data_IF_444285677874
#
_entry.id   IF_444285677874
#
_cell.length_a   1.000
_cell.length_b   1.000
_cell.length_c   1.000
_cell.angle_alpha   90.00
_cell.angle_beta   90.00
_cell.angle_gamma   90.00
#
_symmetry.space_group_name_H-M   'P 1'
#
loop_
_entity.id
_entity.type
_entity.pdbx_description
1 polymer ?
#
# COMPACT_ATOMS: atom_id res chain seq x y z
N UNK A 1 2.67 8.29 65.72
CA UNK A 1 3.93 7.54 64.35
C UNK A 1 3.19 6.21 63.93
N UNK A 2 2.69 6.32 62.86
CA UNK A 2 1.95 5.42 61.88
C UNK A 2 3.63 4.61 61.99
N UNK A 3 3.71 3.01 61.46
CA UNK A 3 3.78 2.74 60.69
C UNK A 3 4.21 0.99 61.19
N UNK A 4 3.35 0.39 60.42
CA UNK A 4 3.99 -1.41 59.74
C UNK A 4 4.04 -2.66 60.12
N UNK A 5 3.72 -3.87 59.44
CA UNK A 5 4.39 -4.94 60.04
C UNK A 5 3.11 -5.67 59.82
N UNK A 6 2.59 -6.91 58.95
CA UNK A 6 3.19 -8.04 58.27
C UNK A 6 2.66 -9.14 59.02
N UNK A 7 2.46 -10.47 59.21
CA UNK A 7 1.91 -10.75 57.71
C UNK A 7 1.58 -12.90 58.22
N UNK A 8 0.57 -13.22 57.73
CA UNK A 8 1.01 -15.06 57.57
C UNK A 8 -0.06 -15.40 59.15
N UNK A 9 -0.97 -16.63 58.32
CA UNK A 9 -0.72 -18.01 58.65
C UNK A 9 -2.32 -19.08 58.98
N UNK A 10 -2.67 -19.53 57.67
CA UNK A 10 -2.86 -20.40 56.96
C UNK A 10 -3.54 -21.27 57.75
N UNK A 11 -4.60 -22.21 57.36
CA UNK A 11 -5.36 -23.64 57.44
C UNK A 11 -6.49 -23.31 56.40
N UNK A 12 -6.49 -24.27 55.46
CA UNK A 12 -6.12 -25.51 54.70
C UNK A 12 -6.99 -26.68 55.56
N UNK A 13 -8.06 -27.27 54.95
CA UNK A 13 -8.49 -28.88 54.32
C UNK A 13 -9.40 -29.03 53.04
N UNK A 14 -9.23 -29.34 52.34
CA UNK A 14 -8.86 -30.67 51.88
C UNK A 14 -9.73 -31.32 51.28
N UNK A 15 -9.73 -31.88 50.22
CA UNK A 15 -10.75 -33.40 49.56
C UNK A 15 -12.74 -32.41 48.94
N UNK A 16 -12.99 -33.57 47.91
CA UNK A 16 -12.54 -34.66 47.30
C UNK A 16 -12.97 -34.99 45.71
N UNK A 17 -12.36 -35.42 44.72
CA UNK A 17 -12.67 -36.11 43.67
C UNK A 17 -13.41 -36.28 42.75
N UNK A 18 -12.95 -35.86 41.34
CA UNK A 18 -13.29 -37.13 40.51
C UNK A 18 -14.80 -37.87 39.89
N UNK A 19 -15.08 -37.56 38.72
CA UNK A 19 -15.05 -38.52 37.45
C UNK A 19 -15.71 -38.14 36.48
N UNK A 20 -15.84 -38.58 35.07
CA UNK A 20 -16.86 -38.51 34.03
C UNK A 20 -16.25 -38.07 32.87
N UNK A 21 -15.70 -39.56 32.10
CA UNK A 21 -15.20 -39.71 31.06
C UNK A 21 -16.84 -39.76 29.79
N UNK A 22 -16.86 -39.29 29.04
CA UNK A 22 -17.56 -39.75 28.28
C UNK A 22 -17.36 -39.31 26.51
N UNK A 23 -17.08 -40.68 26.39
CA UNK A 23 -17.11 -40.99 24.62
C UNK A 23 -18.65 -40.75 23.82
N UNK A 24 -18.59 -40.19 23.43
CA UNK A 24 -20.17 -40.27 22.56
C UNK A 24 -18.98 -40.19 20.52
N UNK A 25 -19.38 -41.16 20.55
CA UNK A 25 -18.99 -41.33 18.72
C UNK A 25 -20.11 -41.58 17.92
N UNK A 26 -20.52 -40.88 16.37
CA UNK A 26 -21.34 -41.48 15.49
C UNK A 26 -22.32 -40.11 15.86
N UNK A 27 -22.62 -39.45 14.05
CA UNK A 27 -22.44 -39.53 13.02
C UNK A 27 -22.86 -38.47 12.56
N UNK A 28 -21.85 -38.81 11.17
CA UNK A 28 -22.02 -37.49 9.79
C UNK A 28 -23.75 -37.48 9.70
N UNK A 29 -24.73 -35.97 9.15
CA UNK A 29 -25.47 -36.20 8.76
C UNK A 29 -24.84 -34.69 8.02
N UNK A 30 -24.62 -35.22 6.50
CA UNK A 30 -24.80 -33.94 5.33
C UNK A 30 -25.47 -33.02 5.92
N UNK A 31 -25.73 -31.63 4.87
CA UNK A 31 -26.37 -30.50 5.01
C UNK A 31 -26.96 -29.65 5.69
N UNK A 32 -26.41 -28.54 6.28
CA UNK A 32 -26.92 -27.48 6.53
C UNK A 32 -25.84 -26.56 5.78
N UNK A 33 -26.58 -26.02 4.84
CA UNK A 33 -25.96 -24.58 4.26
C UNK A 33 -26.31 -23.40 4.94
N UNK A 34 -25.17 -22.67 5.88
CA UNK A 34 -25.75 -21.36 6.25
C UNK A 34 -24.79 -20.55 5.55
N UNK A 35 -24.88 -19.98 4.52
CA UNK A 35 -24.18 -18.70 4.06
C UNK A 35 -24.22 -17.47 4.93
N UNK A 36 -22.84 -17.59 4.83
CA UNK A 36 -21.91 -16.33 5.55
C UNK A 36 -21.67 -15.42 4.41
N UNK A 37 -21.55 -14.58 3.79
CA UNK A 37 -21.28 -13.86 2.53
C UNK A 37 -20.23 -12.73 3.33
N UNK A 38 -19.20 -12.97 3.40
CA UNK A 38 -17.64 -12.59 4.09
C UNK A 38 -17.12 -11.79 2.56
N UNK A 39 -17.74 -10.42 2.50
CA UNK A 39 -17.17 -9.48 2.07
C UNK A 39 -15.53 -9.17 2.05
N UNK A 40 -15.07 -10.02 1.44
CA UNK A 40 -13.33 -10.36 0.97
C UNK A 40 -13.11 -8.50 0.80
N UNK A 41 -12.26 -7.77 1.20
CA UNK A 41 -11.13 -7.11 1.24
C UNK A 41 -10.39 -7.94 0.32
N UNK A 42 -10.04 -8.35 -1.45
CA UNK A 42 -8.85 -9.66 -1.37
C UNK A 42 -7.21 -9.21 -1.27
N UNK A 43 -7.74 -9.36 -0.05
CA UNK A 43 -6.07 -10.15 0.74
C UNK A 43 -5.63 -11.34 -0.38
N UNK A 44 -5.03 -10.62 -1.47
CA UNK A 44 -3.95 -12.01 -2.26
C UNK A 44 -3.03 -12.37 -1.11
N UNK A 45 -3.81 -13.76 -1.05
CA UNK A 45 -1.58 -14.37 0.04
C UNK A 45 -1.51 -15.71 -0.85
N UNK A 46 -0.56 -15.54 -1.65
CA UNK A 46 0.27 -17.07 -2.30
C UNK A 46 0.90 -17.39 -1.54
N UNK A 47 0.26 -18.62 -0.85
CA UNK A 47 1.49 -19.78 0.02
C UNK A 47 2.34 -19.62 -0.71
N UNK A 48 3.48 -19.54 0.23
CA UNK A 48 5.03 -19.14 -0.56
C UNK A 48 5.64 -18.46 -1.23
N UNK A 49 4.91 -17.42 -1.41
CA UNK A 49 5.89 -15.81 -1.62
C UNK A 49 7.41 -16.07 -1.39
N UNK A 50 7.92 -15.36 -1.90
CA UNK A 50 9.36 -15.14 -1.26
C UNK A 50 10.04 -14.06 -2.53
N UNK A 51 10.99 -13.13 -2.08
CA UNK A 51 11.86 -12.65 -2.85
C UNK A 51 11.86 -12.61 -4.32
N UNK A 52 12.51 -13.68 -4.87
CA UNK A 52 12.24 -14.70 -6.06
C UNK A 52 11.15 -14.64 -7.11
N UNK A 53 9.85 -14.84 -6.16
CA UNK A 53 9.14 -15.55 -7.21
C UNK A 53 7.68 -14.71 -7.00
N UNK A 54 7.78 -13.62 -6.11
CA UNK A 54 6.60 -13.04 -5.58
C UNK A 54 6.21 -12.40 -7.08
N UNK A 55 6.53 -11.83 -8.15
CA UNK A 55 6.19 -11.10 -9.37
C UNK A 55 5.41 -11.98 -10.02
N UNK A 56 5.63 -13.10 -10.56
CA UNK A 56 4.73 -14.03 -10.69
C UNK A 56 2.95 -14.00 -10.72
N UNK A 57 3.30 -13.86 -9.24
CA UNK A 57 1.78 -13.66 -8.51
C UNK A 57 1.18 -12.75 -8.67
N UNK A 58 1.95 -11.78 -9.37
CA UNK A 58 0.96 -10.04 -9.33
C UNK A 58 -0.33 -10.28 -10.86
N UNK A 59 -1.56 -10.16 -9.72
CA UNK A 59 -2.74 -9.87 -10.70
C UNK A 59 -3.00 -9.07 -11.48
N UNK A 60 -4.22 -9.27 -12.26
CA UNK A 60 -3.84 -8.18 -13.59
C UNK A 60 -4.57 -6.88 -12.42
N UNK A 61 -4.49 -5.83 -13.13
CA UNK A 61 -4.93 -4.51 -12.79
C UNK A 61 -6.75 -4.51 -12.66
N UNK A 62 -7.17 -4.37 -11.62
CA UNK A 62 -8.36 -4.62 -11.59
C UNK A 62 -9.22 -3.26 -10.43
N UNK A 63 -8.63 -2.33 -10.97
CA UNK A 63 -8.93 -0.66 -10.69
C UNK A 63 -8.77 -0.12 -9.50
N UNK A 64 -7.25 -0.69 -8.59
CA UNK A 64 -7.15 -0.37 -7.31
C UNK A 64 -5.37 -0.19 -7.76
N UNK A 65 -5.28 0.77 -7.52
CA UNK A 65 -3.57 1.73 -8.13
C UNK A 65 -2.53 0.73 -7.31
N UNK A 66 -2.49 0.41 -6.50
CA UNK A 66 -2.18 -1.10 -5.82
C UNK A 66 -2.14 -2.23 -5.51
N UNK A 67 -1.50 -3.23 -4.55
CA UNK A 67 -2.33 -4.10 -3.57
C UNK A 67 -1.03 -4.49 -2.84
N UNK A 68 -1.33 -5.02 -1.29
CA UNK A 68 -0.26 -5.71 -0.78
C UNK A 68 0.11 -7.07 -0.59
N UNK A 69 1.63 -7.30 -1.18
CA UNK A 69 2.39 -8.11 -1.15
C UNK A 69 2.71 -8.79 0.21
N UNK A 70 3.13 -9.88 0.23
CA UNK A 70 3.57 -10.86 1.08
C UNK A 70 3.17 -10.14 3.20
N UNK A 71 1.57 -10.21 3.08
CA UNK A 71 0.65 -9.70 3.69
C UNK A 71 1.28 -8.56 4.18
N UNK A 72 2.06 -7.17 3.66
CA UNK A 72 2.59 -6.13 3.74
C UNK A 72 3.72 -6.29 4.65
N UNK A 73 4.52 -6.98 4.76
CA UNK A 73 5.70 -7.72 5.52
C UNK A 73 6.95 -7.30 4.11
N UNK A 74 7.64 -6.26 4.63
CA UNK A 74 9.14 -6.29 3.54
C UNK A 74 9.82 -7.45 2.99
N UNK A 75 10.23 -7.87 2.41
CA UNK A 75 11.29 -8.73 1.82
C UNK A 75 12.82 -8.21 2.80
N UNK A 76 13.21 -7.35 3.74
CA UNK A 76 14.63 -6.71 3.83
C UNK A 76 14.50 -8.09 4.90
N UNK A 77 16.03 -7.95 4.79
CA UNK A 77 17.09 -9.52 5.38
C UNK A 77 17.04 -9.07 7.37
N UNK A 78 17.18 -10.01 7.98
CA UNK A 78 17.92 -9.61 8.90
C UNK A 78 19.03 -8.85 9.44
N UNK A 79 19.60 -9.19 8.12
CA UNK A 79 21.14 -8.31 8.35
C UNK A 79 20.75 -6.41 7.58
N UNK A 80 19.78 -6.50 6.58
CA UNK A 80 19.13 -4.92 6.49
C UNK A 80 18.75 -4.49 7.35
N UNK A 81 18.14 -5.07 8.16
CA UNK A 81 17.33 -4.45 9.42
C UNK A 81 18.08 -4.03 10.75
N UNK A 82 19.25 -4.26 10.45
CA UNK A 82 20.47 -3.94 11.48
C UNK A 82 21.10 -2.61 10.81
N UNK A 83 20.80 -2.04 10.10
CA UNK A 83 21.83 -1.24 9.18
C UNK A 83 21.05 0.38 9.56
N UNK A 84 22.00 1.00 10.39
CA UNK A 84 21.28 2.38 11.07
C UNK A 84 22.24 3.81 11.06
N UNK A 85 22.92 3.13 9.07
CA UNK A 85 23.60 4.99 8.93
C UNK A 85 22.77 4.90 7.61
N UNK A 86 22.70 6.25 7.58
CA UNK A 86 22.27 6.77 6.03
C UNK A 86 22.82 6.53 4.42
N UNK A 87 22.39 5.77 3.56
CA UNK A 87 22.56 5.70 2.67
C UNK A 87 21.50 5.69 1.33
N UNK A 88 22.15 5.82 0.15
CA UNK A 88 21.40 5.78 -0.98
C UNK A 88 22.08 4.92 -1.97
N UNK A 89 20.89 3.85 -2.80
CA UNK A 89 22.03 3.25 -3.62
C UNK A 89 21.21 3.01 -5.00
N UNK A 90 21.79 3.63 -6.11
CA UNK A 90 20.91 2.89 -7.35
C UNK A 90 21.43 2.07 -8.34
N UNK A 91 20.88 1.66 -8.58
CA UNK A 91 21.18 0.36 -9.59
C UNK A 91 22.06 0.83 -10.85
N UNK A 92 22.95 0.00 -11.42
CA UNK A 92 23.05 0.63 -13.43
C UNK A 92 22.08 0.00 -14.00
N UNK A 93 22.27 1.21 -14.72
CA UNK A 93 21.22 0.87 -15.82
C UNK A 93 21.31 -0.45 -16.65
N UNK A 94 20.02 -1.29 -16.82
CA UNK A 94 20.86 -2.62 -17.54
C UNK A 94 21.24 -2.32 -19.10
N UNK A 95 21.57 -3.40 -20.12
CA UNK A 95 21.36 -3.31 -21.37
C UNK A 95 20.46 -2.41 -22.15
N UNK A 96 19.34 -2.52 -21.70
CA UNK A 96 18.21 -1.78 -22.15
C UNK A 96 18.39 -0.18 -21.81
N UNK A 97 19.08 0.05 -20.54
CA UNK A 97 19.24 1.42 -20.51
C UNK A 97 18.35 1.51 -19.42
N UNK A 98 17.46 0.40 -18.42
CA UNK A 98 16.36 0.34 -17.60
C UNK A 98 16.49 0.86 -16.11
N UNK A 99 15.98 1.47 -15.49
CA UNK A 99 16.27 1.61 -14.12
C UNK A 99 15.71 0.37 -13.25
N UNK A 100 17.20 -0.50 -12.53
CA UNK A 100 16.70 -1.28 -11.00
C UNK A 100 16.35 -0.55 -9.94
N UNK A 101 16.96 -1.39 -8.97
CA UNK A 101 16.74 -1.47 -7.19
C UNK A 101 17.34 -0.13 -7.15
N UNK A 102 16.24 0.85 -6.06
CA UNK A 102 16.75 1.72 -5.83
C UNK A 102 16.49 1.49 -4.66
N UNK A 103 17.35 1.77 -3.06
CA UNK A 103 17.66 1.25 -1.77
C UNK A 103 18.02 2.14 -1.38
N UNK A 104 17.87 2.50 0.12
CA UNK A 104 18.09 3.92 0.72
C UNK A 104 17.88 3.35 2.32
N UNK A 105 18.27 4.05 2.81
CA UNK A 105 18.28 3.78 4.68
C UNK A 105 17.58 5.59 5.12
N UNK A 106 16.33 5.90 4.92
CA UNK A 106 15.99 7.34 4.69
C UNK A 106 16.03 7.92 6.10
N UNK A 107 16.36 9.23 6.18
CA UNK A 107 16.79 10.01 7.46
C UNK A 107 16.86 11.56 7.31
N UNK A 108 16.34 12.32 8.20
CA UNK A 108 16.66 13.27 7.93
C UNK A 108 18.06 14.04 7.50
N UNK A 109 18.97 13.11 7.64
CA UNK A 109 20.14 13.50 6.67
C UNK A 109 20.52 13.52 5.13
N UNK A 110 19.79 12.78 4.70
CA UNK A 110 19.79 12.16 3.12
C UNK A 110 18.22 13.15 2.48
N UNK A 111 17.53 13.91 3.30
CA UNK A 111 16.36 14.37 2.93
C UNK A 111 16.54 16.08 2.38
N UNK A 112 16.01 16.29 1.34
CA UNK A 112 16.52 17.89 1.19
C UNK A 112 15.92 18.58 1.49
N UNK A 113 17.22 19.85 1.62
CA UNK A 113 17.18 21.20 2.52
C UNK A 113 16.78 22.29 1.09
N UNK A 114 17.16 21.81 0.50
CA UNK A 114 17.00 22.79 -0.83
C UNK A 114 15.74 22.89 -1.49
N UNK A 115 15.72 23.78 -2.45
CA UNK A 115 14.31 23.32 -3.26
C UNK A 115 14.46 22.79 -4.98
N UNK A 116 13.88 21.61 -4.94
CA UNK A 116 13.62 20.63 -6.22
C UNK A 116 13.87 21.90 -7.12
N UNK A 117 14.60 21.23 -8.01
CA UNK A 117 14.63 20.93 -9.90
C UNK A 117 13.41 21.36 -10.17
N UNK A 118 13.23 22.63 -10.99
CA UNK A 118 11.83 23.02 -11.70
C UNK A 118 11.63 22.21 -12.59
N UNK A 119 12.42 21.45 -13.08
CA UNK A 119 12.08 20.76 -14.21
C UNK A 119 13.56 20.00 -14.21
N UNK A 120 13.15 18.18 -14.93
CA UNK A 120 13.69 17.09 -14.88
C UNK A 120 14.03 16.73 -16.24
N UNK A 121 13.95 17.94 -17.22
CA UNK A 121 14.22 16.81 -19.10
C UNK A 121 15.85 17.22 -19.35
N UNK A 122 16.30 16.63 -18.47
CA UNK A 122 17.58 16.29 -19.01
C UNK A 122 17.81 14.75 -18.57
N UNK A 123 16.62 14.28 -18.57
CA UNK A 123 16.72 12.62 -17.93
C UNK A 123 15.45 12.45 -19.53
N UNK A 124 15.64 11.34 -20.36
CA UNK A 124 14.61 10.80 -20.79
C UNK A 124 14.62 9.09 -20.74
N UNK A 125 13.65 8.63 -19.67
CA UNK A 125 14.20 7.52 -19.55
C UNK A 125 13.24 6.37 -20.51
N UNK A 126 13.76 5.11 -20.54
CA UNK A 126 13.33 4.15 -21.43
C UNK A 126 11.64 4.15 -21.76
N UNK A 127 11.32 3.61 -22.86
CA UNK A 127 10.01 3.89 -23.11
C UNK A 127 8.68 5.00 -23.40
N UNK A 128 10.11 6.13 -23.71
CA UNK A 128 9.35 7.87 -23.33
C UNK A 128 8.60 7.88 -24.83
N UNK A 129 7.16 7.34 -24.59
CA UNK A 129 6.39 8.47 -25.82
C UNK A 129 5.15 8.54 -25.22
N UNK A 130 5.34 10.03 -25.13
CA UNK A 130 4.36 10.85 -24.50
C UNK A 130 3.32 11.09 -24.99
N UNK A 131 2.42 11.21 -25.04
CA UNK A 131 0.52 11.54 -25.29
C UNK A 131 -0.25 12.79 -24.49
N UNK A 132 -1.09 13.36 -25.01
CA UNK A 132 -1.90 13.88 -24.05
C UNK A 132 -3.50 13.50 -24.57
N UNK A 133 -3.76 12.94 -23.13
CA UNK A 133 -5.33 12.76 -23.19
C UNK A 133 -6.02 13.45 -22.67
N UNK A 134 -7.39 14.24 -22.79
CA UNK A 134 -7.90 15.20 -22.06
C UNK A 134 -7.13 16.44 -21.76
N UNK A 135 -6.22 16.98 -22.76
CA UNK A 135 -5.00 18.62 -22.09
C UNK A 135 -4.42 18.23 -21.23
N UNK A 136 -4.27 16.52 -21.10
CA UNK A 136 -3.35 16.05 -19.70
C UNK A 136 -1.69 15.26 -20.29
N UNK A 137 -1.18 15.62 -19.93
CA UNK A 137 0.05 14.52 -20.43
C UNK A 137 0.05 13.51 -20.00
N UNK A 138 0.43 12.43 -20.50
CA UNK A 138 0.38 11.02 -19.80
C UNK A 138 0.94 10.43 -18.65
N UNK A 139 2.51 10.67 -19.52
CA UNK A 139 4.05 10.52 -18.46
C UNK A 139 4.24 11.39 -17.89
N UNK A 140 5.04 11.09 -16.48
CA UNK A 140 5.75 11.67 -15.90
C UNK A 140 7.09 11.07 -15.65
N UNK A 141 8.40 11.42 -15.73
CA UNK A 141 9.42 11.15 -15.16
C UNK A 141 9.34 10.62 -13.65
N UNK A 142 9.07 9.84 -13.04
CA UNK A 142 8.68 9.38 -11.73
C UNK A 142 10.28 8.80 -11.62
N UNK A 143 10.03 9.54 -9.65
CA UNK A 143 11.08 8.39 -9.17
C UNK A 143 11.04 7.56 -8.45
N UNK A 144 12.07 6.56 -8.27
CA UNK A 144 12.03 5.78 -7.56
C UNK A 144 11.94 5.56 -6.27
N UNK A 145 12.55 6.55 -5.76
CA UNK A 145 13.12 7.28 -4.66
C UNK A 145 12.91 8.58 -4.23
N UNK A 146 11.69 9.37 -3.97
CA UNK A 146 11.23 10.73 -4.28
C UNK A 146 12.31 11.70 -3.37
N UNK A 147 11.99 12.65 -4.60
CA UNK A 147 13.14 13.96 -4.25
C UNK A 147 12.88 14.08 -2.40
N UNK A 148 11.53 13.65 -1.96
CA UNK A 148 11.15 14.60 -0.49
C UNK A 148 12.33 13.29 0.19
N UNK A 149 12.78 12.33 -0.20
CA UNK A 149 12.95 11.28 0.90
C UNK A 149 14.78 11.40 0.51
N UNK A 150 15.36 11.77 -0.30
CA UNK A 150 16.29 11.65 -0.50
C UNK A 150 17.21 13.00 -1.25
N UNK A 151 16.19 13.53 -1.83
CA UNK A 151 16.84 15.30 -2.53
C UNK A 151 17.58 15.00 -3.75
N UNK A 152 17.38 13.61 -4.66
CA UNK A 152 17.69 13.69 -6.00
C UNK A 152 16.68 14.06 -6.95
N UNK A 153 17.78 15.01 -7.45
CA UNK A 153 16.57 15.46 -9.09
C UNK A 153 16.91 14.46 -10.11
N UNK A 154 17.63 15.05 -10.92
CA UNK A 154 17.77 14.35 -12.41
C UNK A 154 18.59 13.08 -12.74
N UNK A 155 18.95 12.33 -11.75
CA UNK A 155 19.71 11.17 -11.59
C UNK A 155 18.66 10.29 -12.73
N UNK A 156 19.96 9.62 -13.39
CA UNK A 156 18.92 8.87 -14.54
C UNK A 156 18.69 7.59 -14.22
N UNK A 157 19.33 7.06 -13.27
CA UNK A 157 18.95 5.53 -12.47
C UNK A 157 18.07 5.41 -11.50
N UNK A 158 17.54 6.81 -11.22
CA UNK A 158 16.12 7.60 -10.22
C UNK A 158 15.03 7.20 -11.04
N UNK A 159 14.75 7.69 -12.70
CA UNK A 159 14.08 7.69 -13.11
C UNK A 159 13.13 7.04 -13.95
N UNK A 160 11.71 6.62 -14.04
CA UNK A 160 11.63 5.53 -15.42
C UNK A 160 10.20 6.07 -15.27
N UNK A 161 9.50 5.95 -16.90
CA UNK A 161 8.37 6.21 -17.62
C UNK A 161 6.99 6.09 -16.57
N UNK A 162 7.24 6.50 -15.92
CA UNK A 162 5.74 5.78 -15.25
C UNK A 162 4.14 7.57 -15.80
N UNK A 163 3.10 6.39 -15.61
CA UNK A 163 1.82 7.87 -15.25
C UNK A 163 1.75 8.27 -14.33
N UNK A 164 0.84 9.24 -14.57
CA UNK A 164 0.55 10.88 -13.78
C UNK A 164 -0.30 9.88 -12.68
N UNK A 165 -1.41 9.00 -12.90
CA UNK A 165 -1.83 7.98 -11.88
C UNK A 165 -0.72 7.49 -10.77
N UNK A 166 0.04 6.67 -12.01
CA UNK A 166 1.20 5.88 -10.77
C UNK A 166 1.74 6.61 -9.92
N UNK A 167 2.00 7.78 -10.30
CA UNK A 167 3.04 8.97 -9.17
C UNK A 167 2.24 9.07 -8.58
N UNK A 168 0.72 9.89 -8.95
CA UNK A 168 0.04 10.28 -7.94
C UNK A 168 -0.58 9.55 -6.69
N UNK A 169 -1.08 8.97 -7.26
CA UNK A 169 -2.43 7.88 -6.65
C UNK A 169 -1.57 6.51 -5.85
N UNK A 170 -0.53 6.22 -6.82
CA UNK A 170 0.10 5.23 -6.59
C UNK A 170 0.98 5.14 -5.44
N UNK A 171 2.00 5.46 -5.87
CA UNK A 171 3.43 6.26 -5.12
C UNK A 171 3.59 7.08 -3.73
N UNK A 172 2.74 8.57 -4.46
CA UNK A 172 3.14 9.00 -3.28
C UNK A 172 2.25 9.18 -1.89
N UNK A 173 1.69 8.36 -1.75
CA UNK A 173 0.98 7.97 -0.55
C UNK A 173 1.83 7.59 0.15
N UNK A 174 2.67 6.33 -0.21
CA UNK A 174 3.37 5.14 0.33
C UNK A 174 4.93 6.16 0.97
N UNK A 175 5.39 6.90 0.14
CA UNK A 175 6.22 8.21 0.03
C UNK A 175 6.08 9.16 1.34
N UNK A 176 5.03 9.71 1.41
CA UNK A 176 4.19 10.12 2.11
C UNK A 176 4.43 9.71 3.60
N UNK A 177 4.04 8.74 3.93
CA UNK A 177 3.85 7.78 5.28
C UNK A 177 5.83 7.81 5.13
N UNK A 178 6.18 7.46 4.27
CA UNK A 178 8.47 7.46 4.74
C UNK A 178 8.24 8.84 5.97
N UNK A 179 7.84 9.50 4.81
CA UNK A 179 8.15 11.06 4.87
C UNK A 179 8.18 11.86 6.49
N UNK A 180 6.47 11.57 6.67
CA UNK A 180 5.80 11.74 7.79
C UNK A 180 6.46 10.83 8.88
N UNK A 181 6.64 9.67 8.90
CA UNK A 181 7.43 8.77 10.01
C UNK A 181 8.96 9.80 10.27
N UNK A 182 9.77 10.00 9.72
CA UNK A 182 10.76 10.98 9.48
C UNK A 182 10.54 11.88 10.35
N UNK A 183 9.86 12.90 10.06
CA UNK A 183 9.29 13.94 10.57
C UNK A 183 9.35 13.94 12.06
N UNK A 184 7.96 13.03 12.22
CA UNK A 184 7.84 12.35 13.71
C UNK A 184 9.00 12.26 14.74
N UNK A 185 10.00 11.48 13.80
CA UNK A 185 10.94 10.80 14.93
C UNK A 185 12.47 11.39 13.70
N UNK A 186 13.35 12.40 14.10
CA UNK A 186 13.52 12.30 13.49
C UNK A 186 15.70 12.15 12.94
N UNK A 187 15.73 11.36 14.29
CA UNK A 187 16.43 10.83 15.00
C UNK A 187 16.47 9.23 14.17
N UNK A 188 15.44 8.43 13.62
CA UNK A 188 15.40 7.24 13.30
C UNK A 188 15.48 6.68 11.54
N UNK A 189 15.40 5.88 11.11
CA UNK A 189 15.69 5.70 9.83
C UNK A 189 14.76 5.07 9.23
N UNK A 190 14.36 4.84 8.16
CA UNK A 190 13.38 3.66 7.24
C UNK A 190 14.53 3.18 6.38
N UNK A 191 14.30 2.13 6.15
CA UNK A 191 14.58 1.20 5.16
C UNK A 191 13.51 0.99 4.16
N UNK A 192 14.29 1.72 2.77
CA UNK A 192 13.24 1.90 1.84
C UNK A 192 13.70 1.26 0.30
N UNK A 193 13.29 0.35 -0.39
CA UNK A 193 13.65 0.04 -1.33
C UNK A 193 12.30 0.19 -2.36
N UNK A 194 12.72 0.49 -3.84
CA UNK A 194 11.64 0.65 -4.51
C UNK A 194 12.47 -0.01 -5.71
N UNK A 195 11.69 -1.59 -6.55
CA UNK A 195 12.11 -2.15 -7.36
C UNK A 195 11.29 -2.01 -8.86
N UNK A 196 11.40 -1.89 -9.74
CA UNK A 196 10.93 -1.77 -11.02
C UNK A 196 10.41 -3.47 -11.63
N UNK A 197 9.38 -3.32 -11.93
CA UNK A 197 9.15 -4.95 -12.13
C UNK A 197 8.74 -4.50 -13.79
N UNK A 198 9.08 -5.37 -14.76
CA UNK A 198 9.64 -5.44 -16.16
C UNK A 198 8.78 -6.93 -16.27
N UNK A 199 7.41 -6.68 -17.34
CA UNK A 199 6.81 -8.17 -17.23
C UNK A 199 7.32 -9.03 -18.36
N UNK A 200 7.71 -8.32 -19.40
CA UNK A 200 8.63 -9.52 -20.34
C UNK A 200 10.08 -8.62 -20.26
N UNK A 201 11.14 -9.91 -20.71
CA UNK A 201 11.98 -8.88 -21.21
C UNK A 201 13.02 -8.14 -21.50
N UNK A 202 11.87 -7.72 -22.72
CA UNK A 202 12.44 -6.87 -23.20
C UNK A 202 11.66 -5.33 -22.87
N UNK A 203 10.63 -5.20 -21.71
CA UNK A 203 9.71 -4.14 -21.74
C UNK A 203 10.26 -2.89 -21.44
N UNK A 204 10.15 -2.14 -21.96
CA UNK A 204 11.08 -0.48 -21.61
C UNK A 204 10.31 -0.01 -20.58
N UNK A 205 9.37 -0.04 -20.59
CA UNK A 205 8.26 0.32 -19.54
C UNK A 205 7.91 -0.62 -18.49
N UNK A 206 8.47 -0.25 -17.02
CA UNK A 206 8.09 -1.00 -15.53
C UNK A 206 6.01 -0.94 -15.97
N UNK A 207 5.95 -2.02 -15.91
CA UNK A 207 5.01 -2.62 -15.46
C UNK A 207 4.27 -1.88 -13.68
N UNK A 208 5.19 -2.10 -12.94
CA UNK A 208 4.26 -1.26 -11.78
C UNK A 208 6.39 -1.08 -10.82
N UNK A 209 6.04 -1.14 -9.84
CA UNK A 209 7.20 -1.15 -8.84
C UNK A 209 6.26 -1.70 -7.58
N UNK A 210 7.64 -2.87 -7.51
CA UNK A 210 7.22 -3.11 -5.31
C UNK A 210 7.83 -1.72 -4.65
N UNK A 211 6.98 -1.31 -3.43
CA UNK A 211 7.86 -0.76 -3.02
C UNK A 211 7.57 -1.45 -1.41
N UNK A 212 9.08 -0.86 -0.71
CA UNK A 212 9.63 -1.87 0.76
C UNK A 212 9.67 -0.68 1.55
N UNK A 213 8.98 -0.66 3.01
CA UNK A 213 9.31 -0.12 3.97
C UNK A 213 9.60 -0.35 5.43
N UNK A 214 10.65 -0.72 6.13
CA UNK A 214 10.52 -0.90 7.13
C UNK A 214 11.69 0.50 8.52
N UNK A 215 10.56 0.79 9.33
CA UNK A 215 11.45 1.87 9.85
C UNK A 215 12.72 1.01 10.87
N UNK A 216 13.62 0.94 11.11
CA UNK A 216 14.91 0.11 11.98
C UNK A 216 14.52 0.40 13.23
N UNK A 217 14.26 2.05 13.83
CA UNK A 217 14.56 1.66 15.47
C UNK A 217 13.29 1.30 16.60
N UNK A 218 12.22 1.14 15.64
CA UNK A 218 11.06 0.88 16.42
C UNK A 218 10.50 -0.74 15.85
N UNK A 219 11.63 -1.60 14.89
CA UNK A 219 11.31 -2.46 14.18
C UNK A 219 9.76 -2.41 13.18
N UNK A 220 9.68 -1.84 12.71
CA UNK A 220 8.62 -1.66 11.57
C UNK A 220 7.32 -1.01 12.40
N UNK A 221 7.43 -0.70 14.00
CA UNK A 221 5.81 -0.16 14.32
C UNK A 221 5.63 0.63 13.52
N UNK A 222 5.96 2.14 13.05
CA UNK A 222 5.66 3.17 13.06
C UNK A 222 5.77 3.28 11.69
N UNK A 223 6.75 2.83 10.95
CA UNK A 223 6.32 2.81 9.02
C UNK A 223 6.74 1.23 8.54
N UNK A 224 5.52 0.48 8.14
CA UNK A 224 6.10 -0.92 7.45
C UNK A 224 4.78 -0.61 6.51
N UNK A 225 5.73 -1.42 4.80
CA UNK A 225 4.96 -1.82 4.22
C UNK A 225 5.30 -2.86 3.03
N UNK A 226 4.91 -3.45 2.24
CA UNK A 226 5.59 -4.35 1.30
C UNK A 226 4.04 -3.73 -0.24
N UNK A 227 4.39 -3.65 -1.21
CA UNK A 227 3.20 -2.92 -1.94
C UNK A 227 3.73 -3.01 -3.24
N UNK A 228 2.97 -3.56 -4.37
CA UNK A 228 2.96 -3.44 -5.88
C UNK A 228 2.31 -2.20 -6.02
N UNK A 229 2.75 -1.27 -6.94
CA UNK A 229 2.50 -0.32 -7.52
C UNK A 229 1.87 -0.62 -8.95
N UNK A 230 0.75 -0.59 -9.56
CA UNK A 230 0.85 -0.38 -10.81
C UNK A 230 1.31 1.01 -12.10
N UNK A 231 1.76 0.35 -13.16
CA UNK A 231 2.10 1.96 -14.11
C UNK A 231 0.50 2.03 -14.55
N UNK A 232 -0.18 2.45 -14.11
CA UNK A 232 -1.59 2.08 -14.96
C UNK A 232 -2.04 3.61 -15.71
N UNK A 233 -3.29 4.29 -16.09
CA UNK A 233 -3.82 5.15 -16.75
C UNK A 233 -5.44 4.55 -16.30
N UNK A 234 -6.24 5.41 -15.87
CA UNK A 234 -7.83 4.85 -16.39
C UNK A 234 -7.93 5.35 -17.39
N UNK A 235 -8.40 4.44 -17.97
CA UNK A 235 -8.80 4.60 -19.78
C UNK A 235 -8.08 4.66 -20.68
N UNK A 236 -6.28 4.08 -20.27
CA UNK A 236 -5.41 4.18 -21.39
C UNK A 236 -4.85 2.86 -21.32
N UNK A 237 -3.97 2.15 -22.64
CA UNK A 237 -3.58 1.30 -22.87
C UNK A 237 -2.34 1.61 -22.49
N UNK A 238 -1.54 0.88 -22.31
CA UNK A 238 -0.05 1.06 -22.80
C UNK A 238 0.72 -0.36 -23.44
N UNK A 239 1.49 -0.02 -24.21
CA UNK A 239 2.16 -0.96 -25.08
C UNK A 239 3.47 -0.82 -23.90
N UNK A 240 3.89 -1.88 -22.94
CA UNK A 240 5.22 -1.72 -22.21
C UNK A 240 6.09 -2.19 -22.62
N UNK A 241 6.08 -2.36 -23.87
CA UNK A 241 7.61 -3.26 -24.48
C UNK A 241 7.96 -2.32 -25.08
N UNK A 242 7.19 -0.62 -25.52
CA UNK A 242 7.62 0.16 -26.40
C UNK A 242 7.37 1.93 -25.63
N UNK A 243 6.42 1.43 -24.91
CA UNK A 243 5.66 2.83 -24.23
C UNK A 243 4.93 3.62 -25.01
N UNK A 244 4.62 3.05 -26.01
CA UNK A 244 3.31 3.22 -26.75
C UNK A 244 2.04 3.28 -26.39
N UNK A 245 1.22 4.29 -26.26
CA UNK A 245 0.04 4.65 -25.73
C UNK A 245 -1.16 5.06 -26.64
N UNK A 246 -2.68 4.69 -26.67
CA UNK A 246 -3.70 4.90 -26.58
C UNK A 246 -5.13 4.84 -25.86
N UNK A 247 -6.19 5.42 -26.46
CA UNK A 247 -7.25 5.13 -25.51
C UNK A 247 -7.73 3.87 -25.57
N UNK A 248 -8.17 3.14 -24.33
CA UNK A 248 -8.43 2.09 -24.25
C UNK A 248 -9.99 2.24 -25.01
N UNK A 249 -10.19 0.91 -25.81
CA UNK A 249 -11.27 0.82 -26.85
C UNK A 249 -12.84 0.01 -25.74
N UNK A 250 -14.00 0.38 -26.12
CA UNK A 250 -15.14 -0.16 -25.27
C UNK A 250 -15.27 -1.71 -25.07
N UNK A 251 -14.34 -2.33 -25.94
CA UNK A 251 -14.81 -4.13 -25.82
C UNK A 251 -13.68 -4.20 -24.39
N UNK A 252 -12.80 -3.49 -24.37
CA UNK A 252 -11.76 -3.96 -22.83
C UNK A 252 -12.38 -3.64 -22.19
N UNK A 253 -13.24 -2.56 -21.97
CA UNK A 253 -14.17 -1.76 -20.79
C UNK A 253 -14.98 -2.66 -19.97
N UNK A 254 -15.68 -3.75 -20.97
CA UNK A 254 -16.47 -4.72 -20.62
C UNK A 254 -16.40 -5.99 -20.26
N UNK A 255 -14.85 -6.53 -20.01
CA UNK A 255 -14.73 -7.49 -19.29
C UNK A 255 -14.88 -7.39 -17.72
N UNK A 256 -13.93 -5.85 -17.15
CA UNK A 256 -14.42 -5.86 -15.91
C UNK A 256 -15.37 -4.84 -15.06
N UNK A 257 -16.35 -4.35 -16.03
CA UNK A 257 -17.26 -3.54 -15.81
C UNK A 257 -18.76 -4.53 -15.33
N UNK A 258 -18.77 -5.90 -15.22
CA UNK A 258 -19.48 -6.75 -14.52
C UNK A 258 -19.80 -6.03 -13.08
N UNK A 259 -18.38 -6.26 -12.66
CA UNK A 259 -18.75 -5.49 -11.05
C UNK A 259 -18.73 -3.95 -10.27
N UNK A 260 -18.86 -3.57 -11.44
CA UNK A 260 -18.83 -1.91 -11.12
C UNK A 260 -20.04 -1.36 -11.01
N UNK A 261 -21.08 -1.78 -10.38
CA UNK A 261 -22.54 -1.85 -9.71
C UNK A 261 -22.89 -2.15 -8.51
N UNK A 262 -22.40 -2.40 -7.94
CA UNK A 262 -22.62 -2.00 -6.51
C UNK A 262 -21.83 -1.64 -5.79
N UNK A 263 -22.08 -0.21 -5.77
CA UNK A 263 -21.83 1.22 -4.76
C UNK A 263 -21.91 0.79 -3.57
N UNK A 264 -20.80 0.42 -2.30
CA UNK A 264 -21.35 0.58 -1.20
C UNK A 264 -21.81 1.48 -0.72
N UNK A 265 -22.75 1.42 0.70
CA UNK A 265 -23.53 2.30 1.15
C UNK A 265 -22.37 3.32 2.28
N UNK A 266 -22.17 4.16 2.41
CA UNK A 266 -21.71 5.05 3.38
C UNK A 266 -22.71 5.70 4.66
N UNK A 267 -22.40 5.90 5.70
CA UNK A 267 -23.02 6.61 6.27
C UNK A 267 -22.49 7.99 6.79
N UNK A 268 -22.54 9.36 6.43
CA UNK A 268 -21.69 10.67 6.26
C UNK A 268 -22.22 11.33 7.52
N UNK A 269 -20.85 11.57 8.18
CA UNK A 269 -21.09 12.92 9.61
C UNK A 269 -21.03 14.16 8.63
N UNK A 270 -22.01 15.11 8.18
CA UNK A 270 -21.50 16.31 7.34
C UNK A 270 -21.63 17.25 8.34
N UNK A 271 -21.14 16.94 9.57
CA UNK A 271 -20.62 18.47 10.03
C UNK A 271 -19.08 17.54 10.47
N UNK A 272 -18.65 17.00 11.02
CA UNK A 272 -17.22 16.50 10.71
C UNK A 272 -16.37 16.00 9.63
N UNK A 273 -16.93 15.32 8.48
CA UNK A 273 -16.87 15.48 7.16
C UNK A 273 -16.01 14.16 7.01
N UNK A 274 -16.71 13.19 7.96
CA UNK A 274 -16.08 11.93 8.25
C UNK A 274 -17.03 10.76 7.51
N UNK A 275 -16.91 9.95 7.25
CA UNK A 275 -17.71 8.77 6.62
C UNK A 275 -17.67 7.94 6.95
N UNK A 276 -18.62 6.64 7.05
CA UNK A 276 -18.29 5.36 8.02
C UNK A 276 -19.01 4.14 7.01
N UNK A 277 -18.71 2.97 7.12
CA UNK A 277 -19.48 1.48 7.19
C UNK A 277 -21.19 1.76 7.38
N UNK A 278 -21.47 1.01 6.51
CA UNK A 278 -23.57 0.96 7.07
C UNK A 278 -23.47 0.41 8.34
N UNK A 279 -22.61 0.01 9.38
CA UNK A 279 -22.55 -1.80 9.97
C UNK A 279 -21.76 -0.63 11.10
N UNK A 280 -21.16 0.16 11.16
CA UNK A 280 -20.36 1.13 12.18
C UNK A 280 -21.27 1.54 12.91
N UNK A 281 -20.72 0.93 14.37
CA UNK A 281 -21.44 1.14 15.71
C UNK A 281 -21.42 3.15 16.20
N UNK A 282 -19.93 3.58 15.41
CA UNK A 282 -19.69 5.25 15.78
C UNK A 282 -21.00 6.05 14.49
N UNK A 283 -21.14 5.51 13.33
CA UNK A 283 -21.75 6.41 12.71
C UNK A 283 -23.27 6.07 13.08
N UNK A 284 -24.04 4.83 13.09
CA UNK A 284 -25.11 4.52 13.96
C UNK A 284 -25.44 5.53 14.87
N UNK A 285 -24.30 6.00 15.97
CA UNK A 285 -24.50 7.22 16.87
C UNK A 285 -24.73 8.50 16.70
N UNK A 286 -24.43 8.72 15.31
CA UNK A 286 -24.26 10.59 14.58
C UNK A 286 -25.99 10.82 14.57
N UNK A 287 -26.27 11.61 15.26
CA UNK A 287 -27.27 12.16 15.02
C UNK A 287 -28.41 12.48 14.02
N UNK A 288 -29.41 12.20 13.55
CA UNK A 288 -30.05 12.43 12.65
C UNK A 288 -29.91 14.29 11.67
N UNK A 289 -30.02 15.28 12.40
CA UNK A 289 -29.39 16.32 11.87
C UNK A 289 -28.08 16.76 11.02
N UNK A 290 -27.55 15.62 11.41
CA UNK A 290 -25.83 15.82 10.72
C UNK A 290 -25.21 14.53 10.00
N UNK A 291 -26.41 13.54 9.82
CA UNK A 291 -26.40 12.31 9.46
C UNK A 291 -27.29 12.23 7.64
N UNK A 292 -26.12 11.89 6.78
CA UNK A 292 -26.53 11.44 5.38
C UNK A 292 -26.37 10.27 5.10
N UNK A 293 -26.50 9.77 3.82
CA UNK A 293 -26.42 8.09 3.36
C UNK A 293 -25.90 8.27 1.55
N UNK A 294 -24.64 7.64 1.37
CA UNK A 294 -24.30 7.69 0.18
C UNK A 294 -23.96 6.55 -0.21
N UNK A 295 -24.95 6.21 -1.44
CA UNK A 295 -24.44 5.09 -1.79
C UNK A 295 -23.67 5.34 -3.66
N UNK A 296 -22.33 4.63 -3.44
CA UNK A 296 -21.26 5.26 -5.10
C UNK A 296 -20.18 4.91 -4.19
N UNK A 297 -19.16 5.54 -4.96
CA UNK A 297 -17.43 5.03 -5.28
C UNK A 297 -17.10 5.56 -3.67
N UNK A 298 -16.39 5.37 -2.91
CA UNK A 298 -15.48 5.83 -1.62
C UNK A 298 -14.77 6.97 -2.18
N UNK A 299 -13.81 6.70 -3.40
CA UNK A 299 -13.06 7.76 -3.85
C UNK A 299 -13.95 9.61 -4.46
N UNK A 300 -15.53 9.03 -4.64
CA UNK A 300 -16.36 10.74 -4.61
C UNK A 300 -16.62 11.16 -3.24
N UNK A 301 -16.71 10.58 -2.18
CA UNK A 301 -17.03 11.14 -0.86
C UNK A 301 -15.49 11.68 -0.23
N UNK A 302 -14.41 10.80 -0.90
CA UNK A 302 -13.00 12.06 -0.40
C UNK A 302 -12.93 13.13 -1.13
N UNK A 303 -12.92 13.30 -2.56
CA UNK A 303 -12.76 14.44 -3.77
C UNK A 303 -14.05 15.03 -2.82
N UNK A 304 -15.25 15.08 -2.54
CA UNK A 304 -16.05 16.00 -1.74
C UNK A 304 -15.91 16.30 -0.60
N UNK A 305 -14.70 16.07 -0.53
CA UNK A 305 -13.77 16.78 1.52
C UNK A 305 -14.21 15.83 2.38
N UNK A 306 -14.34 14.50 2.56
CA UNK A 306 -15.09 13.80 3.31
C UNK A 306 -13.61 13.15 3.65
N UNK A 307 -13.19 12.68 4.90
CA UNK A 307 -12.18 11.85 5.49
C UNK A 307 -12.83 9.97 6.04
N UNK A 308 -12.34 9.22 5.75
CA UNK A 308 -12.48 7.76 6.42
C UNK A 308 -12.65 7.68 7.89
N UNK A 309 -13.55 7.11 8.37
CA UNK A 309 -13.26 7.22 9.97
C UNK A 309 -12.70 5.67 10.50
N UNK A 310 -11.74 5.95 10.91
CA UNK A 310 -10.28 5.50 11.61
C UNK A 310 -11.38 4.01 12.45
N UNK A 311 -12.36 4.54 12.31
CA UNK A 311 -12.80 3.67 13.73
C UNK A 311 -13.75 2.20 12.90
N UNK A 312 -13.84 2.44 11.62
CA UNK A 312 -14.65 1.57 10.82
C UNK A 312 -13.50 1.14 9.33
N UNK A 313 -12.83 1.96 9.19
CA UNK A 313 -12.14 2.30 7.92
C UNK A 313 -12.56 1.64 6.30
N UNK A 314 -13.70 2.89 6.69
CA UNK A 314 -14.21 2.36 5.19
C UNK A 314 -13.94 2.95 4.19
#
# INVERSE_FOLDING_TARGET
MKNRIIVIYLLLVLSCLCTGCVEINVSNPSDIVTEKDETNTETFVPEGINSENWFESIPAYRGTPYIEVNNDIPFFTAEDKKKNDAFEIYSDLDELGRCHVAYANICEEIMPVEDREASLNSVTPTGWHQNQYNGKWLYNRCHLIGYQLAGENANEKNLITGTRSFNVEGMLPFENTVADYIDDNPSNHVLYRVTPVYKEENDLVAYGVLMEAWSVEDNGYGCQFCVFVYNVQQGIEIDYATGENCEATEEISKVDSAQTKKGNTYILNTNSKKFHTQDCSSGKRIGDKNKDNYTGNRDDLISQGYTPAECCNP
#
